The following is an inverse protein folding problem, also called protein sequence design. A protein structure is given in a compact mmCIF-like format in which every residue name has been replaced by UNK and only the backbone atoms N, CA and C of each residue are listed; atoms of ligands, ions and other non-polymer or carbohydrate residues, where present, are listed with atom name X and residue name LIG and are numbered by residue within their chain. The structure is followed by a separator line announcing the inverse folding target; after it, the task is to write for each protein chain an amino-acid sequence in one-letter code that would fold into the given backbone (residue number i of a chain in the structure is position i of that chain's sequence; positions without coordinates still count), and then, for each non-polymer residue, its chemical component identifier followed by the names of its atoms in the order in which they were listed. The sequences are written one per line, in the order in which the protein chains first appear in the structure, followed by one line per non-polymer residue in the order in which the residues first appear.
data_IF_350562813257
#
_entry.id   IF_350562813257
#
_cell.length_a   1.000
_cell.length_b   1.000
_cell.length_c   1.000
_cell.angle_alpha   90.00
_cell.angle_beta   90.00
_cell.angle_gamma   90.00
#
_symmetry.space_group_name_H-M   'P 1'
#
loop_
_entity.id
_entity.type
_entity.pdbx_description
1 polymer ?
#
# COMPACT_ATOMS: atom_id res chain seq x y z
N UNK A 1 -25.94 -10.98 7.36
CA UNK A 1 -24.73 -10.93 7.09
C UNK A 1 -23.49 -10.08 7.83
N UNK A 2 -22.61 -10.86 7.95
CA UNK A 2 -21.31 -9.81 8.45
C UNK A 2 -20.70 -9.53 7.18
N UNK A 3 -20.69 -7.90 6.71
CA UNK A 3 -19.51 -7.30 6.10
C UNK A 3 -18.53 -6.68 6.97
N UNK A 4 -17.75 -7.02 5.92
CA UNK A 4 -16.58 -5.84 5.67
C UNK A 4 -16.08 -4.56 4.98
N UNK A 5 -15.93 -3.59 5.24
CA UNK A 5 -16.62 -2.40 4.71
C UNK A 5 -14.77 -2.09 4.28
N UNK A 6 -14.25 -1.85 3.50
CA UNK A 6 -12.76 -1.36 3.12
C UNK A 6 -12.71 0.15 2.86
N UNK A 7 -12.17 1.22 4.09
CA UNK A 7 -12.67 2.34 3.87
C UNK A 7 -11.31 2.73 2.66
N UNK A 8 -10.39 2.55 2.59
CA UNK A 8 -9.43 2.97 1.70
C UNK A 8 -8.99 2.72 0.43
N UNK A 9 -9.76 1.69 -0.39
CA UNK A 9 -9.84 1.73 -1.59
C UNK A 9 -11.35 2.53 -1.80
N UNK A 10 -10.70 3.00 -3.28
CA UNK A 10 -11.80 3.76 -4.25
C UNK A 10 -12.88 2.74 -5.09
N UNK A 11 -13.43 3.35 -5.77
CA UNK A 11 -14.55 2.39 -6.25
C UNK A 11 -13.91 2.32 -7.61
N UNK A 12 -13.61 1.37 -8.04
CA UNK A 12 -12.70 0.67 -8.93
C UNK A 12 -12.37 -0.37 -8.99
N UNK A 13 -11.76 -1.11 -10.28
CA UNK A 13 -10.82 -2.45 -10.22
C UNK A 13 -9.40 -2.51 -9.38
N UNK A 14 -9.51 -3.35 -8.65
CA UNK A 14 -8.43 -3.60 -7.47
C UNK A 14 -7.21 -4.82 -7.92
N UNK A 15 -6.82 -4.93 -7.92
CA UNK A 15 -6.04 -6.32 -7.97
C UNK A 15 -5.97 -6.89 -6.81
N UNK A 16 -6.29 -8.60 -6.61
CA UNK A 16 -6.29 -9.45 -5.64
C UNK A 16 -5.78 -9.31 -4.55
N UNK A 17 -4.12 -8.95 -4.74
CA UNK A 17 -3.33 -8.94 -3.30
C UNK A 17 -3.63 -7.63 -2.57
N UNK A 18 -3.61 -6.42 -3.65
CA UNK A 18 -4.36 -5.23 -2.97
C UNK A 18 -5.24 -5.34 -2.44
N UNK A 19 -7.02 -5.83 -2.39
CA UNK A 19 -8.17 -5.92 -1.93
C UNK A 19 -7.42 -7.00 -0.49
N UNK A 20 -6.65 -8.04 -0.47
CA UNK A 20 -6.20 -8.68 0.62
C UNK A 20 -5.74 -7.92 1.64
N UNK A 21 -4.56 -7.49 1.45
CA UNK A 21 -3.82 -6.24 2.52
C UNK A 21 -4.64 -5.81 3.14
N UNK A 22 -5.68 -4.51 2.02
CA UNK A 22 -6.57 -3.56 2.57
C UNK A 22 -7.77 -4.11 3.20
N UNK A 23 -8.28 -5.82 3.55
CA UNK A 23 -8.98 -6.28 3.81
C UNK A 23 -8.61 -6.41 5.28
N UNK A 24 -7.62 -6.87 5.66
CA UNK A 24 -6.66 -7.68 6.76
C UNK A 24 -6.65 -6.17 7.33
N UNK A 25 -5.49 -5.34 6.93
CA UNK A 25 -5.23 -4.05 8.10
C UNK A 25 -6.86 -3.12 8.51
N UNK A 26 -8.28 -3.25 7.63
CA UNK A 26 -9.97 -2.83 8.14
C UNK A 26 -9.43 -3.73 9.15
N UNK A 27 -9.41 -4.78 9.13
CA UNK A 27 -9.84 -5.81 10.41
C UNK A 27 -9.03 -5.25 11.64
N UNK A 28 -8.28 -4.53 11.53
CA UNK A 28 -6.63 -4.11 12.45
C UNK A 28 -7.71 -3.03 12.74
N UNK A 29 -7.67 -1.98 11.64
CA UNK A 29 -9.09 -0.81 11.99
C UNK A 29 -9.84 -1.13 12.69
N UNK A 30 -10.54 -1.44 12.66
CA UNK A 30 -11.89 -2.05 13.46
C UNK A 30 -11.84 -2.42 14.73
N UNK A 31 -11.38 -3.20 15.13
CA UNK A 31 -10.56 -3.39 16.23
C UNK A 31 -9.81 -2.32 17.11
N UNK A 32 -9.16 -1.73 16.73
CA UNK A 32 -8.40 -0.61 17.64
C UNK A 32 -9.54 0.75 17.91
N UNK A 33 -10.10 0.99 16.64
CA UNK A 33 -10.88 2.20 16.50
C UNK A 33 -12.50 2.17 17.04
N UNK A 34 -13.04 0.77 16.73
CA UNK A 34 -14.30 0.62 16.85
C UNK A 34 -14.57 -0.44 18.33
N UNK A 35 -13.90 -1.38 18.26
CA UNK A 35 -13.62 -2.12 19.44
C UNK A 35 -13.14 -1.40 20.91
N UNK A 36 -11.66 -0.81 20.95
CA UNK A 36 -11.58 0.12 21.66
C UNK A 36 -11.01 -0.94 22.51
N UNK A 37 -10.18 -1.58 22.53
CA UNK A 37 -9.78 -2.79 23.51
C UNK A 37 -8.91 -2.04 24.37
N UNK A 38 -8.08 -0.91 24.29
CA UNK A 38 -7.56 -0.37 25.48
C UNK A 38 -7.95 0.26 26.26
N UNK A 39 -10.09 0.08 26.24
CA UNK A 39 -11.02 0.69 27.19
C UNK A 39 -11.40 -0.31 28.16
N UNK A 40 -11.12 -1.43 27.86
CA UNK A 40 -11.85 -2.99 28.31
C UNK A 40 -10.91 -4.01 28.56
N UNK A 41 -9.43 -4.17 28.40
CA UNK A 41 -8.46 -4.94 28.78
C UNK A 41 -7.02 -4.29 29.04
N UNK A 42 -6.84 -4.94 30.15
CA UNK A 42 -5.33 -4.51 30.74
C UNK A 42 -3.74 -5.00 30.22
N UNK A 43 -4.17 -4.48 28.62
CA UNK A 43 -2.91 -5.04 28.03
C UNK A 43 -1.54 -4.67 29.00
N UNK A 44 -1.38 -4.11 30.15
CA UNK A 44 -0.30 -3.96 31.07
C UNK A 44 -0.05 -4.92 31.91
N UNK A 45 -1.03 -6.06 32.53
CA UNK A 45 -0.93 -7.28 33.21
C UNK A 45 0.40 -7.96 32.74
N UNK A 46 0.87 -8.23 31.75
CA UNK A 46 1.75 -9.26 31.52
C UNK A 46 3.09 -8.50 30.53
N UNK A 47 4.14 -8.48 30.63
CA UNK A 47 4.88 -8.73 29.48
C UNK A 47 4.86 -8.87 27.96
N UNK A 48 4.02 -10.07 27.73
CA UNK A 48 3.72 -10.95 26.90
C UNK A 48 2.71 -9.52 25.64
N UNK A 49 1.84 -9.42 27.02
CA UNK A 49 0.26 -8.84 26.24
C UNK A 49 1.27 -7.01 26.04
N UNK A 50 1.84 -6.73 26.96
CA UNK A 50 2.67 -5.28 26.76
C UNK A 50 3.32 -5.20 25.33
N UNK A 51 3.95 -6.48 24.97
CA UNK A 51 4.51 -6.71 23.61
C UNK A 51 3.46 -7.09 21.92
N UNK A 52 2.92 -7.71 22.26
CA UNK A 52 1.71 -7.73 21.75
C UNK A 52 1.03 -6.20 21.21
N UNK A 53 0.33 -5.73 22.22
CA UNK A 53 0.01 -4.45 22.06
C UNK A 53 0.67 -3.01 21.82
N UNK A 54 1.98 -3.34 21.91
CA UNK A 54 2.87 -2.51 21.13
C UNK A 54 3.41 -2.81 19.65
N UNK A 55 2.62 -4.03 19.34
CA UNK A 55 2.92 -4.74 17.68
C UNK A 55 1.63 -3.96 17.13
N UNK A 56 0.66 -3.98 17.91
CA UNK A 56 -0.79 -3.38 17.49
C UNK A 56 -0.51 -2.56 16.59
N UNK A 57 -0.41 -1.66 17.99
CA UNK A 57 -0.37 0.14 17.80
C UNK A 57 0.58 -0.07 16.76
N UNK A 58 2.17 -0.63 16.58
CA UNK A 58 3.05 -0.43 15.86
C UNK A 58 2.34 -0.38 14.08
N UNK A 59 1.21 -1.62 13.97
CA UNK A 59 1.44 -2.19 12.88
C UNK A 59 0.02 -0.84 12.65
N UNK A 60 -1.22 -0.57 13.08
CA UNK A 60 -2.24 0.39 13.15
C UNK A 60 -1.80 1.49 12.69
N UNK A 61 -1.01 2.02 13.68
CA UNK A 61 0.05 3.64 13.15
C UNK A 61 1.05 3.54 11.73
N UNK A 62 1.72 2.86 11.26
CA UNK A 62 2.39 2.30 10.26
C UNK A 62 0.66 2.43 8.96
N UNK A 63 0.12 1.75 9.45
CA UNK A 63 -1.18 1.53 8.23
C UNK A 63 -2.11 3.37 8.31
N UNK A 64 -1.97 3.84 9.01
CA UNK A 64 -3.13 5.14 9.13
C UNK A 64 -2.06 6.10 8.58
N UNK A 65 -0.35 6.03 8.99
CA UNK A 65 -0.01 7.12 8.71
C UNK A 65 1.16 7.14 8.42
N UNK A 66 2.36 6.24 8.07
CA UNK A 66 3.53 5.75 7.43
C UNK A 66 2.92 5.58 6.18
N UNK A 67 2.04 4.66 5.60
CA UNK A 67 1.43 3.97 4.45
C UNK A 67 1.06 5.02 3.53
N UNK A 68 0.32 5.76 3.91
CA UNK A 68 -0.29 6.57 3.13
C UNK A 68 0.42 7.80 2.84
N UNK A 69 1.69 8.27 3.45
CA UNK A 69 2.35 9.34 3.33
C UNK A 69 3.30 9.14 2.73
N UNK A 70 3.37 8.14 1.54
CA UNK A 70 4.54 7.48 0.45
C UNK A 70 3.99 8.73 -0.37
N UNK A 71 5.10 8.62 -1.41
CA UNK A 71 5.08 9.88 -2.42
C UNK A 71 6.15 9.26 -3.82
N UNK A 72 5.66 9.11 -4.66
CA UNK A 72 6.01 8.50 -6.01
C UNK A 72 6.99 9.97 -6.34
N UNK A 73 8.23 9.61 -6.80
CA UNK A 73 8.94 10.76 -7.63
C UNK A 73 8.27 11.24 -9.24
N UNK A 74 7.26 10.15 -9.59
CA UNK A 74 6.59 10.18 -10.54
C UNK A 74 5.72 11.32 -10.48
N UNK A 75 5.18 11.92 -8.77
CA UNK A 75 3.93 12.65 -8.29
C UNK A 75 4.45 14.00 -8.68
N UNK A 76 6.02 14.36 -9.39
CA UNK A 76 6.14 15.69 -8.96
C UNK A 76 5.82 15.99 -10.44
N UNK A 77 4.72 17.34 -10.39
CA UNK A 77 4.25 18.15 -11.17
C UNK A 77 5.04 18.98 -11.77
N UNK A 78 6.29 19.25 -11.93
CA UNK A 78 7.54 19.67 -12.75
C UNK A 78 8.33 19.10 -13.39
N UNK A 79 7.74 17.35 -13.55
CA UNK A 79 8.30 16.50 -14.48
C UNK A 79 7.58 16.46 -15.72
N UNK A 80 8.30 16.56 -16.75
CA UNK A 80 8.04 16.55 -18.06
C UNK A 80 7.77 14.69 -18.49
N UNK A 81 6.12 14.74 -19.01
CA UNK A 81 5.87 13.50 -19.12
C UNK A 81 6.28 13.08 -20.35
N UNK A 82 6.67 12.03 -21.19
CA UNK A 82 6.70 11.72 -22.86
C UNK A 82 5.07 10.91 -23.03
N UNK A 83 5.07 11.98 -23.79
CA UNK A 83 3.98 11.55 -24.48
C UNK A 83 3.70 10.46 -25.08
N UNK A 84 2.61 9.20 -25.07
CA UNK A 84 2.28 8.33 -25.60
C UNK A 84 1.70 8.15 -27.32
N UNK A 85 2.73 7.87 -28.35
CA UNK A 85 2.58 7.80 -29.19
C UNK A 85 2.71 6.98 -30.19
N UNK A 86 1.95 6.33 -31.09
CA UNK A 86 2.08 5.41 -32.19
C UNK A 86 2.17 5.62 -33.52
N UNK A 87 2.89 4.66 -34.15
CA UNK A 87 2.77 4.69 -35.61
C UNK A 87 2.64 3.35 -36.28
N UNK A 88 1.78 3.45 -37.08
CA UNK A 88 1.10 2.65 -37.44
C UNK A 88 2.01 1.70 -38.71
N UNK A 89 2.08 0.56 -38.60
CA UNK A 89 2.84 -0.72 -39.27
C UNK A 89 2.42 -0.61 -40.69
N UNK A 90 2.78 -0.41 -41.89
CA UNK A 90 2.08 -0.69 -43.15
C UNK A 90 2.02 -1.99 -43.53
N UNK A 91 0.51 -2.42 -44.19
CA UNK A 91 0.09 -3.72 -44.63
C UNK A 91 -0.25 -4.52 -42.99
N UNK A 92 -0.80 -4.03 -41.65
CA UNK A 92 -0.88 -4.75 -40.61
C UNK A 92 -1.58 -3.64 -39.58
N UNK A 93 -2.68 -4.13 -39.19
CA UNK A 93 -3.95 -3.42 -38.51
C UNK A 93 -3.28 -3.24 -37.06
N UNK A 94 -2.10 -3.41 -36.93
CA UNK A 94 -1.58 -3.08 -35.82
C UNK A 94 -0.46 -1.76 -35.67
N UNK A 95 -0.07 -1.48 -34.35
CA UNK A 95 0.43 0.04 -34.34
C UNK A 95 1.80 -0.46 -33.48
N UNK A 96 2.69 0.38 -33.58
CA UNK A 96 4.13 0.55 -33.10
C UNK A 96 4.16 1.69 -32.02
N UNK A 97 4.38 1.27 -31.08
CA UNK A 97 4.82 2.36 -29.51
C UNK A 97 6.00 2.98 -29.99
N UNK A 98 5.77 4.32 -30.56
CA UNK A 98 7.25 5.12 -30.53
C UNK A 98 7.86 5.37 -29.62
N UNK A 99 9.18 4.89 -29.41
CA UNK A 99 9.72 5.21 -27.82
C UNK A 99 9.93 6.78 -27.84
N UNK A 100 10.03 7.65 -26.73
CA UNK A 100 10.60 8.73 -26.82
C UNK A 100 11.71 9.14 -26.25
N UNK A 101 12.50 10.33 -26.70
CA UNK A 101 13.84 10.71 -26.61
C UNK A 101 14.10 10.20 -25.34
N UNK A 102 14.94 9.83 -24.84
CA UNK A 102 15.98 9.54 -23.98
C UNK A 102 16.14 10.48 -23.07
N UNK A 103 17.27 11.47 -23.89
CA UNK A 103 17.71 12.17 -23.58
C UNK A 103 16.94 13.70 -23.24
N UNK A 104 15.45 13.70 -24.00
CA UNK A 104 14.94 14.39 -23.72
C UNK A 104 14.02 14.83 -22.41
N UNK A 105 13.63 13.34 -22.31
CA UNK A 105 13.03 12.98 -20.77
C UNK A 105 14.33 12.16 -19.96
N UNK A 106 15.41 12.70 -19.86
CA UNK A 106 15.99 12.21 -19.07
C UNK A 106 15.75 12.48 -17.51
N UNK A 107 14.95 13.31 -16.96
CA UNK A 107 14.83 13.15 -15.68
C UNK A 107 13.45 11.99 -15.47
N UNK A 108 12.60 12.33 -16.14
CA UNK A 108 11.74 11.57 -15.89
C UNK A 108 11.85 9.72 -15.80
N UNK A 109 12.93 9.02 -16.66
CA UNK A 109 13.21 8.27 -16.34
C UNK A 109 14.35 8.09 -15.41
N UNK A 110 14.69 9.12 -14.87
CA UNK A 110 15.68 8.87 -13.11
C UNK A 110 14.90 8.60 -12.78
N UNK A 111 13.62 9.45 -12.56
CA UNK A 111 12.54 9.42 -11.27
C UNK A 111 11.52 8.27 -11.37
N UNK A 112 11.24 7.27 -12.80
CA UNK A 112 10.76 6.38 -13.12
C UNK A 112 11.80 4.88 -12.71
N UNK A 113 13.25 5.08 -12.71
CA UNK A 113 14.10 4.15 -12.53
C UNK A 113 14.12 4.08 -10.68
N UNK A 114 14.06 5.66 -9.70
CA UNK A 114 13.78 5.68 -8.49
C UNK A 114 12.40 5.33 -8.35
N UNK A 115 11.58 5.39 -9.01
CA UNK A 115 10.17 5.26 -7.97
C UNK A 115 9.60 3.36 -8.00
N UNK A 116 10.34 3.10 -9.40
CA UNK A 116 10.82 1.10 -9.23
C UNK A 116 11.43 0.57 -8.35
N UNK A 117 12.00 1.03 -7.85
CA UNK A 117 12.95 1.02 -6.37
C UNK A 117 12.39 1.24 -5.32
N UNK A 118 11.83 2.04 -5.19
CA UNK A 118 10.66 2.48 -3.82
C UNK A 118 9.43 1.66 -3.89
N UNK A 119 9.04 0.98 -5.34
CA UNK A 119 7.83 0.11 -5.23
C UNK A 119 8.17 -1.45 -4.69
N UNK A 120 9.15 -1.84 -5.31
CA UNK A 120 9.63 -2.74 -4.73
C UNK A 120 10.19 -3.00 -3.09
N UNK A 121 10.36 -2.01 -2.79
CA UNK A 121 10.60 -1.38 -0.90
C UNK A 121 9.45 -1.48 -0.17
N UNK A 122 8.06 -0.56 -0.88
CA UNK A 122 7.08 -0.96 -0.38
C UNK A 122 6.24 -1.93 -0.21
N UNK A 123 6.55 -2.55 -1.56
CA UNK A 123 6.09 -4.07 -1.69
C UNK A 123 6.68 -4.94 -0.62
N UNK A 124 7.72 -4.87 -0.18
CA UNK A 124 8.27 -5.90 0.76
C UNK A 124 8.00 -5.56 2.30
N UNK A 125 7.58 -4.60 2.16
CA UNK A 125 7.15 -3.35 3.43
C UNK A 125 5.81 -4.42 3.76
N UNK A 126 5.15 -4.32 2.98
CA UNK A 126 3.38 -4.37 3.18
C UNK A 126 3.65 -5.84 2.80
N UNK A 127 4.24 -6.68 2.67
CA UNK A 127 4.47 -7.85 2.85
C UNK A 127 4.61 -8.25 4.27
N UNK A 128 5.62 -7.92 4.54
CA UNK A 128 6.34 -8.03 6.09
C UNK A 128 5.16 -7.59 7.30
N UNK A 129 4.43 -6.31 6.97
CA UNK A 129 3.53 -5.96 7.76
C UNK A 129 2.52 -7.07 8.01
N UNK A 130 1.95 -7.84 6.13
CA UNK A 130 0.63 -8.38 6.91
C UNK A 130 1.31 -9.65 7.15
N UNK A 131 2.41 -10.38 7.29
CA UNK A 131 2.64 -11.60 8.21
C UNK A 131 2.97 -11.19 9.62
N UNK A 132 3.28 -9.98 9.90
CA UNK A 132 3.25 -9.28 11.48
C UNK A 132 2.09 -9.44 12.08
N UNK A 133 1.16 -8.70 11.48
CA UNK A 133 -0.64 -8.58 11.20
C UNK A 133 -0.86 -10.51 11.38
N UNK A 134 -0.93 -10.78 10.57
CA UNK A 134 -1.31 -12.38 10.43
C UNK A 134 -0.61 -12.99 12.76
N UNK A 135 0.34 -12.90 12.43
CA UNK A 135 1.55 -13.63 13.57
C UNK A 135 0.60 -13.27 15.06
N UNK A 136 -0.16 -11.87 15.23
CA UNK A 136 -0.64 -11.17 16.36
C UNK A 136 -2.39 -11.39 16.29
N UNK A 137 -2.49 -11.57 15.10
CA UNK A 137 -4.27 -12.30 15.05
C UNK A 137 -4.89 -12.65 16.20
N UNK A 138 -3.92 -13.79 16.81
CA UNK A 138 -5.02 -14.52 17.77
C UNK A 138 -5.07 -13.82 19.19
N UNK A 139 -4.65 -12.41 19.08
CA UNK A 139 -4.83 -11.27 20.51
C UNK A 139 -6.12 -10.64 19.97
N UNK A 140 -6.24 -10.17 18.65
CA UNK A 140 -6.98 -9.42 18.25
C UNK A 140 -8.71 -9.88 18.84
N UNK A 141 -8.98 -9.70 20.27
CA UNK A 141 -10.10 -10.42 20.73
C UNK A 141 -10.59 -9.49 21.73
N UNK A 142 -11.66 -8.95 21.60
CA UNK A 142 -12.32 -8.32 23.17
C UNK A 142 -13.41 -8.79 23.80
#
# INVERSE_FOLDING_TARGET
MKLLKIQTLDKGWHDRDEILLHACFQVLVDFVEQEKPDQILDWSHSDESRRVWKEIMSLYRWWKEKRPARTSPLDDKKLRHPPFRFKKIPGADLSELVEPDRRKYAAYYRALKKDAALEEKWLREDQRNLQRLIEIRPHLWT
#
